data_IF_155599559068
#
_entry.id   IF_155599559068
#
_cell.length_a   1.000
_cell.length_b   1.000
_cell.length_c   1.000
_cell.angle_alpha   90.00
_cell.angle_beta   90.00
_cell.angle_gamma   90.00
#
_symmetry.space_group_name_H-M   'P 1'
#
loop_
_entity.id
_entity.type
_entity.pdbx_description
1 polymer ?
#
# COMPACT_ATOMS: atom_id res chain seq x y z
N UNK A 1 38.57 -22.79 -10.81
CA UNK A 1 37.68 -22.27 -10.04
C UNK A 1 37.68 -23.31 -8.96
N UNK A 2 37.69 -23.34 -7.67
CA UNK A 2 37.54 -24.32 -6.74
C UNK A 2 36.24 -24.64 -6.16
N UNK A 3 35.93 -26.27 -6.97
CA UNK A 3 34.71 -27.00 -6.78
C UNK A 3 34.16 -26.64 -5.09
N UNK A 4 34.48 -26.36 -4.27
CA UNK A 4 34.63 -25.98 -3.00
C UNK A 4 33.79 -24.80 -2.90
N UNK A 5 34.56 -24.07 -3.52
CA UNK A 5 34.25 -22.63 -3.52
C UNK A 5 32.90 -22.05 -3.91
N UNK A 6 32.60 -22.99 -4.94
CA UNK A 6 31.50 -22.96 -5.97
C UNK A 6 30.28 -23.26 -5.14
N UNK A 7 30.85 -24.56 -4.95
CA UNK A 7 28.86 -25.67 -3.84
C UNK A 7 29.12 -24.65 -2.68
N UNK A 8 29.93 -23.76 -2.40
CA UNK A 8 29.51 -22.88 -1.30
C UNK A 8 28.84 -21.88 -1.53
N UNK A 9 29.58 -20.80 -2.57
CA UNK A 9 28.34 -20.03 -3.01
C UNK A 9 26.66 -20.45 -3.60
N UNK A 10 26.97 -21.38 -4.07
CA UNK A 10 25.43 -22.10 -4.78
C UNK A 10 24.40 -22.57 -3.04
N UNK A 11 24.87 -22.31 -2.26
CA UNK A 11 24.34 -22.66 -0.69
C UNK A 11 23.87 -21.56 -0.14
N UNK A 12 24.76 -20.60 -0.39
CA UNK A 12 24.56 -19.18 0.40
C UNK A 12 23.37 -18.30 -0.92
N UNK A 13 23.79 -18.72 -2.54
CA UNK A 13 23.21 -18.28 -2.67
C UNK A 13 21.38 -18.49 -2.67
N UNK A 14 21.26 -19.74 -2.30
CA UNK A 14 20.14 -20.47 -2.76
C UNK A 14 19.36 -19.96 -1.08
N UNK A 15 19.99 -20.33 0.01
CA UNK A 15 19.77 -19.14 1.07
C UNK A 15 19.56 -17.76 1.03
N UNK A 16 19.75 -16.65 0.59
CA UNK A 16 19.60 -16.05 0.34
C UNK A 16 18.33 -15.45 -0.94
N UNK A 17 17.79 -16.42 -1.45
CA UNK A 17 17.10 -16.50 -2.34
C UNK A 17 15.67 -16.73 -1.79
N UNK A 18 16.24 -17.60 -0.91
CA UNK A 18 14.87 -18.39 0.35
C UNK A 18 14.54 -16.82 1.23
N UNK A 19 15.15 -16.01 1.65
CA UNK A 19 15.17 -14.60 2.85
C UNK A 19 14.45 -13.81 2.27
N UNK A 20 15.05 -13.34 0.84
CA UNK A 20 14.32 -12.53 0.23
C UNK A 20 12.96 -13.26 -0.42
N UNK A 21 12.57 -14.12 -0.79
CA UNK A 21 10.88 -14.49 -0.67
C UNK A 21 10.22 -14.67 0.47
N UNK A 22 10.89 -14.47 1.23
CA UNK A 22 9.85 -14.87 2.61
C UNK A 22 10.34 -13.24 3.07
N UNK A 23 10.76 -12.40 2.74
CA UNK A 23 11.04 -10.80 3.29
C UNK A 23 10.29 -10.13 2.15
N UNK A 24 10.17 -11.03 0.69
CA UNK A 24 8.88 -9.91 -0.32
C UNK A 24 7.38 -10.71 0.10
N UNK A 25 7.31 -11.92 0.47
CA UNK A 25 6.12 -12.35 1.72
C UNK A 25 5.14 -11.74 2.45
N UNK A 26 6.86 -11.00 3.56
CA UNK A 26 6.14 -10.34 4.50
C UNK A 26 5.80 -9.12 4.17
N UNK A 27 6.58 -8.34 3.42
CA UNK A 27 6.14 -7.08 2.46
C UNK A 27 4.76 -7.33 1.92
N UNK A 28 4.58 -8.20 1.18
CA UNK A 28 3.33 -8.15 0.83
C UNK A 28 2.31 -8.54 1.66
N UNK A 29 1.91 -8.87 2.76
CA UNK A 29 1.27 -9.36 3.89
C UNK A 29 1.27 -8.40 3.98
N UNK A 30 2.12 -6.97 4.97
CA UNK A 30 2.30 -6.13 6.08
C UNK A 30 1.64 -4.75 5.18
N UNK A 31 2.13 -4.96 3.66
CA UNK A 31 1.52 -3.73 2.03
C UNK A 31 -0.11 -4.08 2.18
N UNK A 32 -0.59 -5.60 2.78
CA UNK A 32 -2.16 -5.42 2.19
C UNK A 32 -2.79 -4.86 3.30
N UNK A 33 -2.22 -3.91 4.33
CA UNK A 33 -2.74 -2.56 5.00
C UNK A 33 -2.77 -1.54 4.03
N UNK A 34 -3.47 -1.80 2.64
CA UNK A 34 -2.97 -0.74 1.52
C UNK A 34 -3.93 0.15 1.76
N UNK A 35 -3.51 1.17 2.23
CA UNK A 35 -2.96 2.60 3.00
C UNK A 35 -5.17 3.12 3.03
N UNK A 36 -5.49 2.57 3.88
CA UNK A 36 -6.79 3.27 4.43
C UNK A 36 -6.33 4.58 5.20
N UNK A 37 -6.40 5.75 4.39
CA UNK A 37 -6.39 7.03 5.14
C UNK A 37 -7.56 7.44 5.75
N UNK A 38 -7.65 8.20 6.99
CA UNK A 38 -8.61 9.32 7.10
C UNK A 38 -8.82 10.42 6.07
N UNK A 39 -9.56 11.01 6.38
CA UNK A 39 -10.11 12.14 5.36
C UNK A 39 -8.70 13.60 5.68
N UNK A 40 -8.34 13.32 6.76
CA UNK A 40 -7.40 14.71 7.04
C UNK A 40 -6.25 14.22 6.49
N UNK A 41 -5.11 12.38 6.68
CA UNK A 41 -4.35 12.06 6.42
C UNK A 41 -4.58 12.19 4.35
N UNK A 42 -5.60 11.77 3.57
CA UNK A 42 -5.89 12.02 2.64
C UNK A 42 -5.83 13.75 1.85
N UNK A 43 -6.06 14.63 2.81
CA UNK A 43 -5.96 15.77 2.42
C UNK A 43 -4.45 16.02 3.00
N UNK A 44 -3.69 16.24 3.82
CA UNK A 44 -2.43 16.12 4.13
C UNK A 44 -1.82 15.43 2.47
N UNK A 45 -1.54 14.42 2.54
CA UNK A 45 -1.23 13.77 1.41
C UNK A 45 -1.09 14.15 0.01
N UNK A 46 -2.22 14.81 -0.11
CA UNK A 46 -2.97 15.14 -2.10
C UNK A 46 -2.68 16.62 -1.50
N UNK A 47 -2.22 16.90 -0.28
CA UNK A 47 -2.39 18.69 -0.70
C UNK A 47 -3.93 19.31 -0.97
N UNK A 48 -4.51 18.65 -0.83
CA UNK A 48 -6.29 18.93 -0.86
C UNK A 48 -7.12 19.45 0.32
N UNK A 49 -8.04 20.65 0.19
CA UNK A 49 -8.84 21.25 1.44
C UNK A 49 -9.67 19.78 1.47
N UNK A 50 -10.26 19.97 2.46
CA UNK A 50 -11.44 18.63 3.34
C UNK A 50 -12.74 19.00 2.44
N UNK A 51 -13.00 20.05 2.41
CA UNK A 51 -13.58 20.58 1.25
C UNK A 51 -13.97 19.99 -0.68
N UNK A 52 -12.92 20.42 -0.71
CA UNK A 52 -12.76 19.24 -1.91
C UNK A 52 -12.59 18.10 -1.83
N UNK A 53 -11.89 17.53 -1.05
CA UNK A 53 -12.24 16.30 -0.76
C UNK A 53 -13.86 15.51 -0.62
N UNK A 54 -14.31 15.99 -0.11
CA UNK A 54 -15.94 15.66 0.21
C UNK A 54 -16.87 15.96 -1.43
N UNK A 55 -16.25 17.11 -1.89
CA UNK A 55 -16.51 17.43 -3.50
C UNK A 55 -16.09 16.07 -4.31
N UNK A 56 -15.27 15.62 -4.36
CA UNK A 56 -14.44 14.28 -4.94
C UNK A 56 -15.63 13.40 -4.13
N UNK A 57 -15.94 13.10 -3.18
CA UNK A 57 -16.85 11.92 -2.60
C UNK A 57 -18.34 11.59 -3.28
N UNK A 58 -18.56 13.92 -2.99
CA UNK A 58 -20.04 13.71 -4.31
C UNK A 58 -19.82 13.13 -5.89
N UNK A 59 -18.97 13.64 -6.46
CA UNK A 59 -18.68 13.70 -7.54
C UNK A 59 -18.20 11.98 -7.99
N UNK A 60 -18.35 10.80 -6.80
CA UNK A 60 -18.03 9.23 -6.86
C UNK A 60 -16.83 8.92 -6.36
N UNK A 61 -16.05 9.44 -5.83
CA UNK A 61 -14.98 8.92 -5.40
C UNK A 61 -15.66 7.97 -3.75
N UNK A 62 -14.72 6.36 -4.03
CA UNK A 62 -15.25 5.43 -3.13
C UNK A 62 -14.60 5.80 -1.81
N UNK A 63 -15.73 6.22 -1.03
CA UNK A 63 -15.37 5.86 0.46
C UNK A 63 -16.00 4.97 1.20
N UNK A 64 -14.83 4.23 2.52
CA UNK A 64 -15.91 3.56 3.16
C UNK A 64 -15.66 4.03 4.80
N UNK A 65 -17.62 3.89 4.60
CA UNK A 65 -17.75 3.94 6.03
C UNK A 65 -18.95 3.55 6.65
N UNK A 66 -18.82 2.65 8.27
CA UNK A 66 -19.23 1.91 8.34
C UNK A 66 -20.54 1.86 9.34
N UNK A 67 -21.31 3.50 9.51
CA UNK A 67 -21.94 4.07 10.00
C UNK A 67 -22.27 5.28 9.87
N UNK A 68 -23.46 5.50 10.18
CA UNK A 68 -23.98 7.53 10.18
C UNK A 68 -23.29 7.83 11.37
N UNK A 69 -22.36 8.69 10.80
CA UNK A 69 -21.82 9.78 12.02
C UNK A 69 -20.35 9.39 12.40
N UNK A 70 -19.64 8.17 11.35
CA UNK A 70 -18.76 7.20 11.81
C UNK A 70 -17.39 7.96 11.03
N UNK A 71 -16.28 7.51 11.47
CA UNK A 71 -15.31 7.81 10.70
C UNK A 71 -15.10 8.17 8.96
N UNK A 72 -14.70 8.40 8.13
CA UNK A 72 -14.55 7.82 6.62
C UNK A 72 -13.47 7.63 6.79
N UNK A 73 -13.37 6.66 5.57
CA UNK A 73 -11.72 6.12 5.61
C UNK A 73 -11.55 5.84 3.76
N UNK A 74 -10.46 6.10 3.02
CA UNK A 74 -10.45 6.14 1.71
C UNK A 74 -9.53 5.47 1.67
N UNK A 75 -9.20 4.22 0.39
CA UNK A 75 -7.76 3.66 -0.02
C UNK A 75 -7.25 4.64 -0.79
N UNK A 76 -6.06 4.90 -0.76
CA UNK A 76 -4.96 5.55 -1.51
C UNK A 76 -5.34 5.39 -3.19
N UNK A 77 -5.71 3.63 -3.57
CA UNK A 77 -5.96 3.49 -5.04
C UNK A 77 -6.93 3.95 -5.42
N UNK A 78 -8.09 3.92 -4.44
CA UNK A 78 -9.03 4.80 -5.34
C UNK A 78 -8.68 6.15 -5.19
N UNK A 79 -8.57 6.65 -4.77
CA UNK A 79 -8.17 8.63 -5.08
C UNK A 79 -7.42 8.32 -6.43
N UNK A 80 -6.15 7.68 -6.35
CA UNK A 80 -5.05 7.42 -7.26
C UNK A 80 -5.95 7.34 -9.07
N UNK A 81 -6.92 6.17 -8.95
CA UNK A 81 -8.17 5.50 -9.63
C UNK A 81 -8.73 7.10 -10.40
N UNK A 82 -9.38 7.95 -8.87
CA UNK A 82 -10.45 8.98 -9.43
C UNK A 82 -9.65 10.15 -10.26
N UNK A 83 -8.73 10.66 -9.76
CA UNK A 83 -7.57 11.84 -9.97
C UNK A 83 -7.38 11.56 -11.49
N UNK A 84 -6.93 10.02 -11.70
CA UNK A 84 -6.37 9.87 -13.39
C UNK A 84 -7.49 9.36 -14.01
N UNK A 85 -8.56 10.03 -13.83
CA UNK A 85 -9.81 9.23 -14.73
C UNK A 85 -9.87 10.89 -15.61
#
# INVERSE_FOLDING_TARGET
>A
MNKKLVLYIFKENRKLKREIKELKKLINEKCNFKELLTVKEACDYYGVSVKTFYRYRDMGLKTIQKGRNTKVFVKKIDIEKFLNK
#
